data_IF_037077060291
#
_entry.id   IF_037077060291
#
_cell.length_a   1.000
_cell.length_b   1.000
_cell.length_c   1.000
_cell.angle_alpha   90.00
_cell.angle_beta   90.00
_cell.angle_gamma   90.00
#
_symmetry.space_group_name_H-M   'P 1'
#
loop_
_entity.id
_entity.type
_entity.pdbx_description
1 polymer ?
#
# COMPACT_ATOMS: atom_id res chain seq x y z
N UNK A 1 -53.00 -57.22 30.28
CA UNK A 1 -52.75 -57.06 28.80
C UNK A 1 -52.65 -56.02 28.62
N UNK A 2 -53.72 -55.23 28.80
CA UNK A 2 -54.19 -53.78 28.09
C UNK A 2 -52.94 -52.64 28.83
N UNK A 3 -52.90 -52.88 30.31
CA UNK A 3 -52.28 -51.84 31.25
C UNK A 3 -49.99 -51.63 30.63
N UNK A 4 -50.39 -53.11 29.84
CA UNK A 4 -48.38 -53.39 29.53
C UNK A 4 -48.49 -52.15 28.12
N UNK A 5 -49.87 -52.21 27.24
CA UNK A 5 -49.48 -51.09 26.22
C UNK A 5 -50.14 -49.81 25.95
N UNK A 6 -50.13 -49.73 27.50
CA UNK A 6 -50.63 -48.37 27.62
C UNK A 6 -49.59 -47.49 28.19
N UNK A 7 -48.90 -48.44 29.24
CA UNK A 7 -47.50 -47.66 29.82
C UNK A 7 -46.39 -48.00 28.66
N UNK A 8 -46.36 -48.68 27.60
CA UNK A 8 -45.62 -48.68 26.46
C UNK A 8 -45.46 -47.11 25.66
N UNK A 9 -47.13 -47.21 25.58
CA UNK A 9 -47.46 -46.08 24.49
C UNK A 9 -47.21 -44.41 25.03
N UNK A 10 -47.47 -44.23 26.22
CA UNK A 10 -47.37 -43.34 26.95
C UNK A 10 -45.74 -43.07 27.24
N UNK A 11 -44.70 -44.28 27.36
CA UNK A 11 -43.26 -43.97 27.24
C UNK A 11 -42.73 -43.67 26.01
N UNK A 12 -43.52 -43.76 25.03
CA UNK A 12 -42.91 -43.96 23.60
C UNK A 12 -43.08 -41.95 23.56
N UNK A 13 -44.55 -41.82 24.02
CA UNK A 13 -44.67 -40.16 23.50
C UNK A 13 -44.18 -39.60 24.05
N UNK A 14 -43.99 -39.88 25.47
CA UNK A 14 -43.05 -38.96 26.55
C UNK A 14 -41.60 -39.13 25.97
N UNK A 15 -41.53 -39.84 25.30
CA UNK A 15 -39.67 -40.13 24.51
C UNK A 15 -39.49 -38.68 23.33
N UNK A 16 -40.59 -39.21 22.84
CA UNK A 16 -40.91 -38.24 21.45
C UNK A 16 -40.84 -36.67 21.90
N UNK A 17 -41.31 -36.29 23.45
CA UNK A 17 -41.47 -34.98 23.69
C UNK A 17 -40.12 -34.50 24.35
N UNK A 18 -39.46 -35.65 24.73
CA UNK A 18 -38.80 -35.44 25.40
C UNK A 18 -37.33 -34.94 24.25
N UNK A 19 -37.44 -35.81 23.06
CA UNK A 19 -36.40 -35.40 22.24
C UNK A 19 -36.80 -34.02 21.55
N UNK A 20 -38.12 -34.04 21.50
CA UNK A 20 -38.65 -32.50 20.77
C UNK A 20 -37.66 -31.04 21.68
N UNK A 21 -38.03 -31.40 22.94
CA UNK A 21 -37.32 -30.67 24.15
C UNK A 21 -36.09 -30.65 23.96
N UNK A 22 -35.01 -31.36 23.82
CA UNK A 22 -33.54 -31.97 23.48
C UNK A 22 -33.51 -30.57 22.52
N UNK A 23 -33.98 -31.17 20.98
CA UNK A 23 -33.38 -30.22 20.04
C UNK A 23 -34.25 -28.60 20.52
N UNK A 24 -35.10 -28.39 20.35
CA UNK A 24 -35.41 -26.99 20.82
C UNK A 24 -34.73 -26.22 21.62
N UNK A 25 -34.33 -27.35 23.17
CA UNK A 25 -33.31 -26.73 23.99
C UNK A 25 -31.88 -26.39 23.42
N UNK A 26 -31.07 -27.29 22.19
CA UNK A 26 -29.98 -27.07 21.47
C UNK A 26 -30.53 -25.95 20.63
N UNK A 27 -31.59 -25.66 20.03
CA UNK A 27 -32.11 -24.33 19.17
C UNK A 27 -31.63 -23.43 19.44
N UNK A 28 -32.09 -23.24 20.83
CA UNK A 28 -32.81 -22.01 21.86
C UNK A 28 -31.65 -21.70 22.45
N UNK A 29 -30.80 -22.17 23.35
CA UNK A 29 -29.57 -22.27 24.46
C UNK A 29 -28.18 -22.31 24.04
N UNK A 30 -28.12 -22.84 22.43
CA UNK A 30 -26.59 -23.31 22.38
C UNK A 30 -26.52 -22.48 20.86
N UNK A 31 -27.10 -21.09 20.61
CA UNK A 31 -26.86 -20.04 20.14
C UNK A 31 -26.08 -18.96 20.62
N UNK A 32 -24.92 -18.82 19.97
CA UNK A 32 -23.87 -17.88 20.76
C UNK A 32 -24.90 -16.47 20.95
N UNK A 33 -24.86 -15.86 22.14
CA UNK A 33 -25.26 -15.07 22.48
C UNK A 33 -25.61 -13.91 21.70
N UNK A 34 -26.48 -13.12 21.71
CA UNK A 34 -26.29 -11.45 21.20
C UNK A 34 -25.20 -10.61 21.39
N UNK A 35 -24.59 -11.01 22.40
CA UNK A 35 -23.74 -9.57 23.03
C UNK A 35 -22.42 -10.54 22.50
N UNK A 36 -21.80 -11.72 21.94
CA UNK A 36 -20.96 -12.61 21.71
C UNK A 36 -20.82 -11.99 19.98
N UNK A 37 -21.90 -12.13 19.08
CA UNK A 37 -22.01 -11.67 17.86
C UNK A 37 -21.69 -10.21 17.71
N UNK A 38 -22.21 -9.20 18.72
CA UNK A 38 -21.63 -7.65 18.18
C UNK A 38 -19.74 -8.31 18.60
N UNK A 39 -19.65 -8.73 19.48
CA UNK A 39 -18.22 -8.36 19.72
C UNK A 39 -17.44 -8.73 18.47
N UNK A 40 -17.74 -9.98 18.04
CA UNK A 40 -17.31 -10.56 16.85
C UNK A 40 -17.34 -9.83 15.74
N UNK A 41 -18.36 -9.22 15.59
CA UNK A 41 -18.38 -8.12 14.47
C UNK A 41 -17.57 -6.92 14.71
N UNK A 42 -17.27 -6.37 15.59
CA UNK A 42 -16.07 -5.23 15.78
C UNK A 42 -14.51 -6.19 16.22
N UNK A 43 -14.72 -7.26 16.02
CA UNK A 43 -13.67 -7.79 15.94
C UNK A 43 -12.96 -8.11 14.38
N UNK A 44 -14.22 -8.37 13.38
CA UNK A 44 -13.93 -8.37 11.82
C UNK A 44 -13.70 -7.01 11.59
N UNK A 45 -14.47 -5.84 11.97
CA UNK A 45 -14.21 -4.66 11.68
C UNK A 45 -12.62 -4.17 11.14
N UNK A 46 -12.13 -4.36 13.17
CA UNK A 46 -10.76 -4.34 13.51
C UNK A 46 -9.90 -5.10 12.71
N UNK A 47 -10.34 -6.26 12.37
CA UNK A 47 -9.04 -6.83 11.50
C UNK A 47 -9.26 -6.37 10.16
N UNK A 48 -10.41 -5.69 9.30
CA UNK A 48 -10.27 -5.48 7.82
C UNK A 48 -9.69 -3.92 8.60
N UNK A 49 -9.97 -2.99 9.17
CA UNK A 49 -9.37 -1.86 9.38
C UNK A 49 -7.63 -2.26 9.39
N UNK A 50 -7.36 -3.11 10.21
CA UNK A 50 -5.52 -3.14 10.57
C UNK A 50 -5.32 -4.07 9.37
N UNK A 51 -5.87 -4.38 8.27
CA UNK A 51 -5.44 -5.01 6.33
C UNK A 51 -5.21 -3.92 6.07
N UNK A 52 -6.32 -2.96 6.05
CA UNK A 52 -5.93 -1.60 5.00
C UNK A 52 -4.57 -0.92 5.83
N UNK A 53 -4.38 -0.57 7.41
CA UNK A 53 -3.33 -0.16 7.67
C UNK A 53 -1.97 -0.79 6.93
N UNK A 54 -2.08 -2.52 7.23
CA UNK A 54 -0.95 -2.74 7.05
C UNK A 54 -0.31 -3.04 5.93
N UNK A 55 -1.48 -2.44 4.59
CA UNK A 55 -1.29 -2.48 2.99
C UNK A 55 -0.78 -0.96 3.10
N UNK A 56 -1.15 0.12 3.49
CA UNK A 56 -0.33 1.20 3.51
C UNK A 56 0.65 1.63 3.98
N UNK A 57 0.95 0.77 5.53
CA UNK A 57 2.06 0.90 6.06
C UNK A 57 3.56 0.24 4.91
N UNK A 58 3.40 -1.07 4.42
CA UNK A 58 3.87 -1.60 3.74
C UNK A 58 4.26 -0.63 2.08
N UNK A 59 3.01 -0.23 1.71
CA UNK A 59 3.98 0.88 0.74
C UNK A 59 4.49 1.64 0.69
N UNK A 60 4.08 2.04 2.15
CA UNK A 60 5.10 4.04 2.89
C UNK A 60 6.58 2.98 3.23
N UNK A 61 6.81 1.68 3.48
CA UNK A 61 8.06 1.44 3.93
C UNK A 61 8.76 1.14 2.24
N UNK A 62 8.01 0.82 1.12
CA UNK A 62 8.48 0.49 0.51
C UNK A 62 8.85 1.40 -0.43
N UNK A 63 8.29 2.84 -0.52
CA UNK A 63 8.25 4.34 -0.98
C UNK A 63 9.67 4.63 -0.17
N UNK A 64 9.65 4.58 1.20
CA UNK A 64 10.86 4.74 1.76
C UNK A 64 12.09 4.49 1.28
N UNK A 65 12.13 2.54 1.38
CA UNK A 65 13.41 1.96 0.97
C UNK A 65 13.79 2.68 -0.41
N UNK A 66 13.00 2.88 -1.66
CA UNK A 66 13.57 3.30 -2.85
C UNK A 66 13.75 4.71 -2.54
N UNK A 67 13.72 5.67 -2.23
CA UNK A 67 13.93 6.92 -2.05
C UNK A 67 15.18 6.94 -1.01
N UNK A 68 15.26 5.78 -0.06
CA UNK A 68 16.69 5.57 0.63
C UNK A 68 17.96 5.21 0.24
N UNK A 69 17.15 4.11 -1.19
CA UNK A 69 18.03 3.32 -2.02
C UNK A 69 19.09 4.86 -2.68
N UNK A 70 17.76 5.79 -3.20
CA UNK A 70 18.16 7.04 -4.28
C UNK A 70 19.41 7.84 -3.58
N UNK A 71 18.82 8.17 -2.21
CA UNK A 71 19.76 9.21 -1.43
C UNK A 71 20.76 8.28 -1.49
N UNK A 72 21.12 6.88 -1.17
CA UNK A 72 22.52 6.28 -0.90
C UNK A 72 23.51 6.65 -2.03
N UNK A 73 22.49 5.87 -3.28
CA UNK A 73 23.02 6.30 -4.92
C UNK A 73 23.82 7.53 -4.94
N UNK A 74 23.13 8.87 -4.58
CA UNK A 74 23.57 10.40 -4.19
C UNK A 74 24.57 10.06 -3.74
N UNK A 75 24.49 10.08 -2.35
CA UNK A 75 25.63 10.69 -1.70
C UNK A 75 27.08 9.87 -1.96
N UNK A 76 26.78 8.58 -2.37
CA UNK A 76 27.81 7.58 -2.93
C UNK A 76 28.75 8.52 -4.47
N UNK A 77 27.90 8.82 -5.19
CA UNK A 77 28.27 9.55 -6.46
C UNK A 77 28.58 11.00 -5.96
N UNK A 78 28.29 11.93 -4.84
CA UNK A 78 28.66 12.72 -4.57
C UNK A 78 29.77 12.71 -3.69
N UNK A 79 30.26 11.55 -3.14
CA UNK A 79 31.88 11.26 -2.44
C UNK A 79 32.80 10.95 -3.34
N UNK A 80 32.14 10.26 -4.49
CA UNK A 80 32.98 10.04 -5.75
C UNK A 80 33.54 10.83 -6.57
N UNK A 81 32.32 11.79 -7.29
CA UNK A 81 32.85 13.03 -7.05
C UNK A 81 33.62 14.14 -6.42
N UNK A 82 33.37 14.01 -5.01
CA UNK A 82 34.47 14.65 -4.16
C UNK A 82 36.21 14.03 -3.88
N UNK A 83 36.07 12.97 -4.05
CA UNK A 83 37.12 11.96 -4.29
C UNK A 83 37.52 12.28 -5.36
N UNK A 84 37.33 12.63 -6.61
CA UNK A 84 37.60 12.79 -7.78
C UNK A 84 38.34 14.46 -8.24
N UNK A 85 37.74 15.37 -7.49
CA UNK A 85 38.35 16.69 -7.69
C UNK A 85 39.76 16.30 -6.97
N UNK A 86 40.91 17.23 -7.99
CA UNK A 86 42.00 16.83 -7.87
C UNK A 86 42.22 18.01 -6.65
N UNK A 87 42.91 16.98 -5.47
CA UNK A 87 43.27 18.21 -3.72
C UNK A 87 44.29 19.28 -4.38
N UNK A 88 43.96 20.75 -3.55
CA UNK A 88 45.15 21.71 -3.97
C UNK A 88 46.56 21.35 -3.84
N UNK A 89 46.57 22.64 -4.21
CA UNK A 89 48.16 22.54 -4.91
C UNK A 89 48.93 22.56 -3.52
N UNK A 90 48.37 23.24 -2.41
CA UNK A 90 49.23 23.55 -1.02
C UNK A 90 49.07 21.85 -0.27
N UNK A 91 47.96 21.27 -0.55
CA UNK A 91 47.87 20.25 -0.37
C UNK A 91 48.47 19.09 -0.40
N UNK A 92 49.06 18.86 -1.95
CA UNK A 92 49.84 18.10 -2.34
C UNK A 92 51.62 18.45 -2.34
N UNK A 93 51.43 19.99 -1.98
CA UNK A 93 53.11 20.35 -1.47
C UNK A 93 53.16 19.94 -0.38
N UNK A 94 52.24 20.00 0.83
CA UNK A 94 52.46 19.53 2.19
C UNK A 94 52.94 17.87 2.02
N UNK A 95 51.96 17.03 1.03
CA UNK A 95 52.36 16.24 1.16
C UNK A 95 53.84 15.05 0.58
N UNK A 96 54.45 15.92 -0.27
CA UNK A 96 55.72 16.08 -0.58
C UNK A 96 56.45 16.54 0.59
N UNK A 97 56.42 17.12 1.13
CA UNK A 97 57.06 17.64 2.39
C UNK A 97 57.10 16.95 3.46
N UNK A 98 55.98 15.99 3.87
CA UNK A 98 56.26 15.18 4.94
C UNK A 98 56.73 13.76 4.53
N UNK A 99 56.83 13.60 3.10
CA UNK A 99 57.39 12.42 2.61
C UNK A 99 58.98 13.20 2.42
N UNK A 100 59.99 14.52 2.55
CA UNK A 100 60.55 14.26 2.83
C UNK A 100 61.12 14.47 1.07
N UNK A 101 60.62 14.53 0.58
CA UNK A 101 61.02 14.71 -1.42
C UNK A 101 60.24 16.03 -1.88
N UNK A 102 60.92 16.83 -2.03
CA UNK A 102 60.99 18.09 -2.84
C UNK A 102 60.13 18.09 -4.23
N UNK A 103 59.14 18.44 -4.11
CA UNK A 103 57.64 18.92 -5.23
C UNK A 103 58.52 18.73 -6.75
N UNK A 104 57.88 18.17 -7.46
CA UNK A 104 58.66 17.75 -8.88
C UNK A 104 58.31 19.30 -9.45
N UNK A 105 59.31 20.30 -9.39
CA UNK A 105 59.02 21.65 -10.55
C UNK A 105 58.28 21.44 -11.55
N UNK A 106 57.29 21.47 -12.42
CA UNK A 106 56.93 21.39 -13.49
C UNK A 106 57.09 21.01 -14.28
N UNK A 107 57.26 19.56 -14.60
CA UNK A 107 57.25 18.47 -15.71
C UNK A 107 56.14 18.93 -16.45
N UNK A 108 56.25 19.26 -18.24
CA UNK A 108 55.69 19.02 -19.14
C UNK A 108 54.53 17.97 -18.73
N UNK A 109 53.39 18.06 -20.00
CA UNK A 109 52.52 17.32 -20.23
C UNK A 109 53.06 16.07 -20.44
N UNK A 110 52.74 15.33 -19.67
CA UNK A 110 53.19 13.72 -20.17
C UNK A 110 52.42 13.21 -21.39
N UNK A 111 51.95 13.21 -22.29
CA UNK A 111 51.41 12.96 -23.55
C UNK A 111 50.86 11.27 -23.36
N UNK A 112 49.80 10.95 -23.03
CA UNK A 112 49.73 9.60 -22.71
C UNK A 112 49.34 9.04 -24.17
N UNK A 113 50.35 8.18 -24.91
CA UNK A 113 50.35 7.30 -25.92
C UNK A 113 49.22 6.75 -25.47
N UNK A 114 48.41 7.16 -26.37
CA UNK A 114 47.40 6.17 -26.68
C UNK A 114 47.68 4.79 -27.79
N UNK A 115 47.88 3.74 -27.15
CA UNK A 115 48.00 3.27 -28.12
C UNK A 115 46.52 2.42 -28.80
N UNK A 116 46.01 2.40 -29.84
CA UNK A 116 44.89 2.51 -30.74
C UNK A 116 44.26 0.80 -30.29
N UNK A 117 45.20 0.06 -29.53
CA UNK A 117 44.22 -1.14 -29.14
C UNK A 117 43.79 -1.19 -27.98
N UNK A 118 42.46 -0.49 -27.68
CA UNK A 118 41.55 -0.99 -26.55
C UNK A 118 41.21 -2.96 -26.46
N UNK A 119 41.89 -3.41 -25.12
CA UNK A 119 42.02 -4.92 -24.54
C UNK A 119 40.70 -4.61 -24.42
N UNK A 120 40.29 -3.71 -23.77
CA UNK A 120 38.90 -4.02 -22.97
C UNK A 120 37.49 -3.94 -24.12
N UNK A 121 37.78 -4.06 -25.42
CA UNK A 121 36.59 -3.88 -26.97
C UNK A 121 35.78 -5.33 -26.51
N UNK A 122 36.36 -6.41 -26.35
CA UNK A 122 36.12 -7.45 -26.01
C UNK A 122 34.74 -8.00 -25.02
N UNK A 123 34.81 -6.84 -23.60
CA UNK A 123 34.02 -6.70 -22.95
C UNK A 123 32.45 -6.00 -22.63
N UNK A 124 32.45 -5.30 -24.22
CA UNK A 124 31.38 -4.81 -24.42
C UNK A 124 30.44 -5.64 -23.90
N UNK A 125 29.76 -5.59 -23.21
CA UNK A 125 28.56 -6.27 -22.69
C UNK A 125 27.50 -5.99 -23.80
N UNK A 126 26.51 -7.09 -24.30
CA UNK A 126 25.98 -6.61 -25.63
C UNK A 126 24.60 -5.93 -25.19
N UNK A 127 24.64 -4.55 -24.66
CA UNK A 127 23.52 -3.88 -25.18
C UNK A 127 22.23 -4.23 -26.05
N UNK A 128 21.96 -5.04 -25.71
CA UNK A 128 20.57 -5.46 -26.95
C UNK A 128 19.78 -4.04 -26.59
N UNK A 129 19.89 -3.67 -27.82
CA UNK A 129 19.01 -2.28 -28.07
C UNK A 129 17.55 -2.61 -28.66
N UNK A 130 17.12 -2.96 -27.71
CA UNK A 130 15.53 -2.73 -27.57
C UNK A 130 14.45 -1.78 -27.40
N UNK A 131 15.15 -0.83 -26.51
CA UNK A 131 14.61 0.75 -26.22
C UNK A 131 15.34 1.93 -27.05
N UNK A 132 14.44 2.13 -27.89
CA UNK A 132 14.99 3.92 -28.48
C UNK A 132 15.43 4.93 -27.04
N UNK A 133 16.37 5.14 -27.01
CA UNK A 133 16.75 6.80 -26.41
C UNK A 133 15.23 7.15 -26.87
N UNK A 134 14.17 7.06 -26.16
CA UNK A 134 13.18 8.46 -25.86
C UNK A 134 13.83 10.06 -25.23
N UNK A 135 14.84 10.66 -26.03
CA UNK A 135 14.87 11.71 -25.25
C UNK A 135 13.80 12.26 -24.23
N UNK A 136 13.28 12.30 -23.44
CA UNK A 136 12.25 12.48 -23.05
C UNK A 136 12.45 14.08 -22.61
N UNK A 137 11.98 15.17 -23.80
CA UNK A 137 12.29 16.37 -23.52
C UNK A 137 11.63 17.00 -22.13
N UNK A 138 12.80 17.40 -21.01
CA UNK A 138 12.52 17.87 -20.20
C UNK A 138 12.60 19.36 -19.60
N UNK A 139 12.47 20.25 -20.88
CA UNK A 139 12.76 21.71 -21.02
C UNK A 139 11.67 21.96 -20.41
N UNK A 140 10.28 21.34 -20.18
CA UNK A 140 9.60 22.43 -19.42
C UNK A 140 9.19 21.96 -18.01
N UNK A 141 10.26 21.42 -16.93
CA UNK A 141 11.05 21.32 -15.95
C UNK A 141 11.31 22.66 -15.84
N UNK A 142 12.25 23.01 -16.73
CA UNK A 142 12.96 24.43 -16.61
C UNK A 142 12.60 25.58 -17.12
N UNK A 143 11.48 25.67 -17.98
CA UNK A 143 10.58 26.58 -18.18
C UNK A 143 9.53 27.05 -17.34
N UNK A 144 10.00 26.93 -15.91
CA UNK A 144 9.11 27.44 -15.24
C UNK A 144 9.34 28.82 -14.27
N UNK A 145 9.07 29.95 -14.83
CA UNK A 145 9.28 31.57 -14.78
C UNK A 145 9.60 31.80 -13.22
N UNK A 146 8.44 30.94 -12.35
CA UNK A 146 8.97 31.07 -11.13
C UNK A 146 8.36 30.36 -10.40
N UNK A 147 9.54 29.59 -9.41
CA UNK A 147 9.56 28.50 -8.41
C UNK A 147 7.80 28.44 -7.36
N UNK A 148 6.77 27.52 -7.75
CA UNK A 148 6.08 28.01 -6.98
C UNK A 148 6.21 27.79 -5.52
N UNK A 149 6.10 28.94 -4.63
CA UNK A 149 5.87 28.53 -3.27
C UNK A 149 5.68 27.88 -2.31
N UNK A 150 5.46 26.53 -2.62
CA UNK A 150 4.95 25.81 -1.45
C UNK A 150 4.93 26.39 -0.29
N UNK A 151 3.69 26.45 0.43
CA UNK A 151 3.58 27.04 2.02
C UNK A 151 4.09 25.97 2.71
N UNK A 152 5.54 26.30 3.42
CA UNK A 152 6.06 25.91 4.25
C UNK A 152 5.46 26.22 5.74
N UNK A 153 4.50 25.69 5.57
CA UNK A 153 3.87 25.83 7.01
C UNK A 153 4.55 25.53 7.69
N UNK A 154 5.19 26.14 8.89
CA UNK A 154 5.80 26.02 9.89
C UNK A 154 5.15 25.50 10.87
N UNK A 155 5.58 24.08 11.26
CA UNK A 155 4.60 23.49 12.06
C UNK A 155 4.17 23.97 13.69
N UNK A 156 3.18 24.48 13.64
CA UNK A 156 2.46 24.83 15.02
C UNK A 156 2.87 24.24 16.05
N UNK A 157 3.81 25.05 16.78
CA UNK A 157 4.50 24.90 17.56
C UNK A 157 3.64 25.17 19.11
N UNK A 158 3.16 24.66 19.78
CA UNK A 158 1.76 24.77 21.00
C UNK A 158 2.50 25.73 21.78
N UNK A 159 2.35 26.69 21.53
CA UNK A 159 3.24 28.11 22.19
C UNK A 159 1.36 28.70 22.97
N UNK A 160 0.37 27.90 22.52
CA UNK A 160 -0.76 28.81 22.81
C UNK A 160 -1.56 27.94 23.72
N UNK A 161 -2.08 28.06 24.69
CA UNK A 161 -3.09 27.09 25.74
C UNK A 161 -4.39 27.08 24.91
N UNK A 162 -4.93 25.49 24.83
CA UNK A 162 -5.75 25.15 23.73
C UNK A 162 -6.75 25.94 24.22
N UNK A 163 -7.50 26.81 22.88
CA UNK A 163 -8.43 27.66 23.09
C UNK A 163 -9.67 27.14 23.53
N UNK A 164 -10.56 27.24 25.36
CA UNK A 164 -10.92 26.66 25.96
C UNK A 164 -12.14 26.67 25.12
N UNK A 165 -12.46 28.13 24.66
CA UNK A 165 -14.02 28.61 23.89
C UNK A 165 -14.48 27.41 22.74
N UNK A 166 -13.01 26.83 21.95
CA UNK A 166 -13.84 26.09 20.97
C UNK A 166 -13.59 24.31 21.76
N UNK A 167 -13.01 24.21 22.65
CA UNK A 167 -13.15 23.02 22.92
C UNK A 167 -14.53 23.21 23.58
N UNK A 168 -15.03 24.06 24.73
CA UNK A 168 -16.33 24.34 25.20
C UNK A 168 -17.74 24.47 24.32
N UNK A 169 -17.09 24.94 23.12
CA UNK A 169 -18.59 24.79 22.00
C UNK A 169 -18.27 23.40 21.56
N UNK A 170 -17.58 22.83 21.32
CA UNK A 170 -17.21 21.59 20.69
C UNK A 170 -18.73 20.58 21.54
N UNK A 171 -18.11 20.42 23.25
CA UNK A 171 -18.61 20.09 23.91
C UNK A 171 -20.34 20.44 23.80
N UNK A 172 -20.54 21.67 23.81
CA UNK A 172 -21.85 22.24 23.70
C UNK A 172 -22.58 21.78 22.53
N UNK A 173 -21.58 21.36 21.28
CA UNK A 173 -22.43 20.78 19.89
C UNK A 173 -22.48 19.20 20.08
N UNK A 174 -21.66 18.37 21.39
CA UNK A 174 -21.84 17.07 21.27
C UNK A 174 -22.83 16.98 22.64
N UNK A 175 -23.10 18.19 23.37
CA UNK A 175 -24.06 17.72 24.21
C UNK A 175 -25.46 18.39 23.49
N UNK A 176 -25.27 18.92 22.75
CA UNK A 176 -27.00 18.94 21.53
C UNK A 176 -27.03 18.04 20.41
N UNK A 177 -27.39 17.09 21.08
CA UNK A 177 -27.93 15.78 20.20
C UNK A 177 -29.04 16.08 19.77
N UNK A 178 -29.31 17.00 19.13
CA UNK A 178 -30.43 17.66 18.35
C UNK A 178 -30.20 18.62 17.34
N UNK A 179 -29.27 18.24 16.36
CA UNK A 179 -29.17 18.57 14.81
C UNK A 179 -30.14 18.60 14.10
N UNK A 180 -31.45 19.63 14.01
CA UNK A 180 -32.51 19.79 13.03
C UNK A 180 -31.51 19.45 11.36
N UNK A 181 -31.59 18.25 11.23
CA UNK A 181 -31.26 17.91 9.81
C UNK A 181 -32.11 18.43 8.51
N UNK A 182 -31.70 19.37 8.17
CA UNK A 182 -32.55 20.11 7.03
C UNK A 182 -33.26 19.11 6.22
N UNK A 183 -34.52 19.49 5.74
CA UNK A 183 -35.50 18.32 5.15
C UNK A 183 -34.55 17.56 3.79
N UNK A 184 -33.54 17.12 3.83
CA UNK A 184 -33.07 16.41 2.50
C UNK A 184 -34.56 16.32 1.56
N UNK A 185 -34.67 17.02 -0.05
CA UNK A 185 -35.86 16.59 -0.63
C UNK A 185 -35.28 14.87 -1.03
N UNK A 186 -37.00 14.20 -1.20
CA UNK A 186 -36.49 12.69 -1.23
C UNK A 186 -36.11 12.46 -2.50
N UNK A 187 -34.85 11.82 -2.66
CA UNK A 187 -34.25 11.22 -3.32
C UNK A 187 -34.91 9.97 -4.39
N UNK A 188 -34.65 10.39 -5.92
CA UNK A 188 -35.45 9.44 -6.76
C UNK A 188 -35.44 8.29 -6.66
N UNK A 189 -36.69 7.49 -6.31
CA UNK A 189 -36.36 6.62 -5.87
C UNK A 189 -35.58 5.43 -6.84
N UNK A 190 -34.40 4.39 -6.35
CA UNK A 190 -33.75 3.59 -7.35
C UNK A 190 -34.21 2.20 -7.53
N UNK A 191 -34.36 2.10 -8.25
CA UNK A 191 -34.89 0.47 -8.93
C UNK A 191 -34.24 -0.75 -7.86
N UNK A 192 -35.10 -1.36 -8.01
CA UNK A 192 -34.66 -2.55 -6.49
C UNK A 192 -33.53 -3.34 -7.49
N UNK A 193 -32.68 -3.70 -6.51
CA UNK A 193 -31.58 -4.37 -6.94
C UNK A 193 -31.97 -5.37 -7.79
N UNK A 194 -33.44 -6.43 -7.35
CA UNK A 194 -33.68 -7.30 -8.59
C UNK A 194 -34.33 -6.94 -9.79
N UNK A 195 -34.27 -5.27 -10.15
CA UNK A 195 -34.82 -4.92 -10.86
C UNK A 195 -33.59 -4.41 -11.92
N UNK A 196 -32.56 -4.16 -11.34
CA UNK A 196 -31.33 -4.29 -12.12
C UNK A 196 -30.35 -5.55 -12.46
N UNK A 197 -30.74 -6.46 -11.56
CA UNK A 197 -30.67 -8.02 -12.40
C UNK A 197 -31.22 -8.17 -12.99
N UNK A 198 -32.67 -8.50 -13.14
CA UNK A 198 -32.91 -8.58 -14.50
C UNK A 198 -32.64 -7.84 -15.70
N UNK A 199 -32.46 -6.44 -15.59
CA UNK A 199 -32.13 -6.01 -16.61
C UNK A 199 -30.90 -6.02 -17.21
N UNK A 200 -29.74 -6.77 -16.16
CA UNK A 200 -28.38 -6.81 -16.52
C UNK A 200 -28.52 -8.31 -17.15
N UNK A 201 -29.63 -8.94 -16.64
CA UNK A 201 -29.96 -10.12 -17.16
C UNK A 201 -30.44 -10.86 -18.70
N UNK A 202 -30.90 -9.55 -18.76
CA UNK A 202 -31.93 -9.28 -20.46
C UNK A 202 -30.85 -8.70 -21.61
N UNK A 203 -29.92 -8.43 -20.75
CA UNK A 203 -28.65 -7.79 -22.08
C UNK A 203 -27.42 -8.31 -22.28
N UNK A 204 -27.49 -9.43 -21.59
CA UNK A 204 -26.39 -11.07 -21.96
C UNK A 204 -26.88 -11.90 -23.38
N UNK A 205 -28.11 -12.20 -23.78
CA UNK A 205 -28.55 -12.54 -24.88
C UNK A 205 -28.62 -11.86 -26.23
N UNK A 206 -27.69 -11.85 -26.57
CA UNK A 206 -27.46 -12.37 -27.91
C UNK A 206 -25.84 -11.88 -28.35
N UNK A 207 -25.47 -12.79 -29.98
CA UNK A 207 -24.22 -13.01 -30.16
C UNK A 207 -22.87 -13.45 -29.86
N UNK A 208 -22.65 -14.63 -29.94
CA UNK A 208 -21.49 -15.25 -30.11
C UNK A 208 -21.03 -14.81 -31.74
N UNK A 209 -19.61 -14.53 -31.75
CA UNK A 209 -18.70 -15.21 -33.12
C UNK A 209 -17.22 -15.59 -32.27
N UNK A 210 -17.05 -16.79 -32.33
CA UNK A 210 -16.05 -17.56 -32.79
C UNK A 210 -14.34 -16.49 -32.87
N UNK A 211 -13.81 -17.43 -31.81
CA UNK A 211 -12.02 -17.35 -31.98
C UNK A 211 -11.00 -16.14 -31.35
N UNK A 212 -10.15 -16.23 -31.51
CA UNK A 212 -9.03 -18.13 -30.74
C UNK A 212 -8.63 -17.90 -29.85
N UNK A 213 -7.88 -18.98 -28.82
CA UNK A 213 -7.41 -19.18 -27.60
C UNK A 213 -6.55 -17.71 -27.07
N UNK A 214 -6.69 -17.55 -25.89
CA UNK A 214 -5.70 -17.14 -25.23
C UNK A 214 -4.87 -18.06 -23.90
N UNK A 215 -4.11 -18.19 -24.44
CA UNK A 215 -3.26 -19.33 -23.23
C UNK A 215 -3.17 -18.55 -22.12
N UNK A 216 -3.75 -19.12 -20.83
CA UNK A 216 -3.71 -18.41 -19.60
C UNK A 216 -2.02 -18.82 -19.16
N UNK A 217 -1.45 -17.43 -18.72
CA UNK A 217 0.06 -17.37 -18.28
C UNK A 217 0.00 -17.80 -16.93
N UNK A 218 -0.93 -18.14 -16.18
CA UNK A 218 -0.95 -18.49 -14.32
C UNK A 218 -1.95 -20.00 -13.82
N UNK A 219 -2.18 -20.44 -15.45
CA UNK A 219 -2.09 -21.94 -14.57
C UNK A 219 -1.09 -22.96 -14.65
N UNK A 220 -0.38 -22.69 -13.62
CA UNK A 220 0.92 -23.37 -13.02
C UNK A 220 1.64 -22.42 -11.89
N UNK A 221 1.33 -22.33 -10.95
CA UNK A 221 1.65 -23.02 -9.50
C UNK A 221 1.31 -24.25 -8.36
N UNK A 222 2.06 -25.40 -8.76
CA UNK A 222 1.83 -25.96 -7.84
C UNK A 222 2.72 -26.32 -6.27
N UNK A 223 1.82 -25.58 -5.49
CA UNK A 223 3.41 -25.38 -4.09
C UNK A 223 3.51 -26.91 -4.37
N UNK A 224 5.00 -26.58 -3.45
CA UNK A 224 5.38 -28.30 -2.66
C UNK A 224 5.00 -28.55 -1.71
N UNK A 225 4.05 -29.64 -1.63
CA UNK A 225 3.76 -30.16 -0.01
C UNK A 225 4.86 -30.44 0.82
N UNK A 226 5.34 -29.97 2.02
CA UNK A 226 6.23 -30.90 2.54
C UNK A 226 5.41 -31.91 3.53
#
# INVERSE_FOLDING_TARGET
>A
MAELWETLTIGLVLSLFFIGLSYFFWRRYDRPTPLMIEREEEKQRLKAERKTWRQVEAKMEAERMESESKARREQQKAKAHANSVAPDEEHVAEAWGALGVEAPKTAAVSSFQTDEHDTNSQQEASVQTGLGDAEVNDDDVLSVDDPVKVRQDAGVAPTEAPDWEIIEKIAEIAEKDDHEVPEVPEAPDLPSVEELLVDSLESDEEETPSGPAKDDPWSGAQWPKE
#
